data_IF_050594493291
#
_entry.id   IF_050594493291
#
_cell.length_a   1.000
_cell.length_b   1.000
_cell.length_c   1.000
_cell.angle_alpha   90.00
_cell.angle_beta   90.00
_cell.angle_gamma   90.00
#
_symmetry.space_group_name_H-M   'P 1'
#
loop_
_entity.id
_entity.type
_entity.pdbx_description
1 polymer ?
#
# COMPACT_ATOMS: atom_id res chain seq x y z
N UNK A 1 -26.02 18.82 6.85
CA UNK A 1 -25.01 19.21 7.86
C UNK A 1 -24.10 18.54 7.33
N UNK A 2 -22.77 19.05 7.16
CA UNK A 2 -21.39 17.95 6.29
C UNK A 2 -20.24 17.66 7.11
N UNK A 3 -20.26 16.78 7.58
CA UNK A 3 -19.03 16.25 8.34
C UNK A 3 -17.95 16.66 8.07
N UNK A 4 -17.08 17.38 8.23
CA UNK A 4 -15.61 17.40 8.25
C UNK A 4 -14.56 16.96 8.57
N UNK A 5 -14.65 15.81 7.97
CA UNK A 5 -12.82 14.62 7.70
C UNK A 5 -13.18 13.73 7.30
N UNK A 6 -14.03 13.27 6.26
CA UNK A 6 -13.28 12.87 4.97
C UNK A 6 -12.08 13.03 4.10
N UNK A 7 -11.55 13.53 4.74
CA UNK A 7 -9.89 14.02 4.19
C UNK A 7 -9.27 12.86 3.79
N UNK A 8 -9.64 12.77 2.28
CA UNK A 8 -9.64 11.28 1.42
C UNK A 8 -7.61 11.74 2.04
N UNK A 9 -6.77 10.59 2.60
CA UNK A 9 -5.46 10.44 2.57
C UNK A 9 -5.01 10.32 1.40
N UNK A 10 -3.67 11.80 1.47
CA UNK A 10 -3.16 11.74 0.22
C UNK A 10 -1.53 11.61 0.73
N UNK A 11 -1.01 12.00 -0.41
CA UNK A 11 0.46 11.58 -0.53
C UNK A 11 1.10 12.44 1.26
N UNK A 12 0.24 13.30 1.58
CA UNK A 12 1.17 13.43 3.19
C UNK A 12 1.42 12.80 3.74
N UNK A 13 -0.63 12.07 3.85
CA UNK A 13 -0.74 10.82 4.95
C UNK A 13 0.45 9.63 4.80
N UNK A 14 0.19 9.04 3.56
CA UNK A 14 1.73 8.40 2.86
C UNK A 14 2.78 8.41 3.53
N UNK A 15 3.24 9.87 3.28
CA UNK A 15 4.90 10.16 3.77
C UNK A 15 5.10 10.48 5.66
N UNK A 16 3.68 10.28 5.66
CA UNK A 16 3.84 10.46 7.74
C UNK A 16 3.77 8.99 7.67
N UNK A 17 3.11 7.63 7.53
CA UNK A 17 2.70 6.65 7.43
C UNK A 17 4.30 5.84 7.28
N UNK A 18 5.08 6.11 5.95
CA UNK A 18 6.18 5.39 5.76
C UNK A 18 7.39 6.26 6.56
N UNK A 19 7.23 7.21 7.34
CA UNK A 19 8.26 7.37 7.94
C UNK A 19 8.10 7.08 9.63
N UNK A 20 7.06 6.69 9.87
CA UNK A 20 6.87 5.66 11.11
C UNK A 20 7.88 4.26 11.29
N UNK A 21 7.89 4.01 10.29
CA UNK A 21 8.82 2.57 10.19
C UNK A 21 10.21 2.79 11.08
N UNK A 22 10.64 1.52 11.84
CA UNK A 22 11.15 1.87 12.81
C UNK A 22 12.22 0.41 12.13
N UNK A 23 13.16 0.55 11.56
CA UNK A 23 13.56 -0.45 11.55
C UNK A 23 15.11 -1.16 11.99
N UNK A 24 14.22 -1.84 13.07
CA UNK A 24 15.14 -2.21 14.09
C UNK A 24 16.08 -3.90 13.82
N UNK A 25 17.36 -3.39 13.62
CA UNK A 25 17.99 -4.77 13.49
C UNK A 25 18.15 -6.09 14.43
N UNK A 26 17.28 -6.62 13.40
CA UNK A 26 17.08 -7.80 14.50
C UNK A 26 16.06 -8.37 15.11
N UNK A 27 15.06 -7.68 14.85
CA UNK A 27 13.42 -7.62 15.51
C UNK A 27 12.65 -7.89 14.19
N UNK A 28 11.56 -8.89 13.98
CA UNK A 28 10.79 -9.02 13.53
C UNK A 28 10.05 -8.06 12.99
N UNK A 29 9.54 -7.77 11.62
CA UNK A 29 8.90 -6.58 11.40
C UNK A 29 7.54 -6.94 11.63
N UNK A 30 6.98 -5.63 12.66
CA UNK A 30 5.47 -5.55 13.06
C UNK A 30 4.57 -4.86 11.82
N UNK A 31 3.28 -5.28 11.61
CA UNK A 31 2.27 -4.43 10.66
C UNK A 31 2.54 -3.37 10.85
N UNK A 32 2.76 -2.46 11.67
CA UNK A 32 3.11 -1.19 11.14
C UNK A 32 4.42 -1.06 10.54
N UNK A 33 5.58 -1.60 10.94
CA UNK A 33 6.51 -1.17 10.18
C UNK A 33 6.39 -2.33 8.15
N UNK A 34 5.11 -2.81 8.60
CA UNK A 34 5.39 -3.46 6.62
C UNK A 34 4.05 -2.48 6.25
N UNK A 35 3.24 -1.87 7.05
CA UNK A 35 2.43 -1.24 6.71
C UNK A 35 3.68 0.66 6.32
N UNK A 36 4.38 0.82 7.13
CA UNK A 36 5.17 1.80 6.92
C UNK A 36 6.57 1.81 5.31
N UNK A 37 6.96 0.50 5.09
CA UNK A 37 7.48 0.02 3.80
C UNK A 37 6.32 -0.32 2.66
N UNK A 38 5.19 -0.34 2.56
CA UNK A 38 4.27 -0.41 1.87
C UNK A 38 4.08 1.31 1.43
N UNK A 39 3.69 1.79 2.51
CA UNK A 39 3.65 3.30 1.88
C UNK A 39 4.93 3.92 1.25
N UNK A 40 5.56 3.49 1.67
CA UNK A 40 6.97 3.98 0.64
C UNK A 40 6.88 3.77 -0.70
N UNK A 41 6.77 2.15 -0.92
CA UNK A 41 6.45 1.62 -2.27
C UNK A 41 5.70 2.60 -3.12
N UNK A 42 4.49 2.83 -2.17
CA UNK A 42 3.34 3.73 -2.81
C UNK A 42 3.54 4.96 -3.40
N UNK A 43 4.35 5.79 -2.48
CA UNK A 43 4.75 7.08 -2.43
C UNK A 43 6.07 7.13 -3.29
N UNK A 44 6.88 6.23 -3.73
CA UNK A 44 7.62 5.88 -5.12
C UNK A 44 7.21 5.93 -6.40
N UNK A 45 6.29 4.79 -6.64
CA UNK A 45 5.33 4.60 -7.07
C UNK A 45 4.16 6.18 -8.00
N UNK A 46 4.09 6.69 -6.89
CA UNK A 46 2.95 7.38 -7.05
C UNK A 46 4.29 8.95 -7.85
N UNK A 47 5.33 9.22 -7.37
CA UNK A 47 6.42 9.88 -7.77
C UNK A 47 6.86 9.60 -9.08
N UNK A 48 7.49 7.88 -9.60
CA UNK A 48 7.11 8.21 -11.25
C UNK A 48 6.27 7.97 -11.88
N UNK A 49 5.04 7.82 -11.66
CA UNK A 49 4.03 8.03 -12.70
C UNK A 49 3.72 9.89 -12.53
N UNK A 50 4.10 10.04 -12.08
CA UNK A 50 3.60 11.55 -11.98
C UNK A 50 1.93 12.11 -10.80
N UNK A 51 1.27 11.10 -10.03
CA UNK A 51 0.36 10.74 -9.79
C UNK A 51 0.60 11.88 -8.52
N UNK A 52 1.49 12.06 -7.72
CA UNK A 52 2.02 12.60 -6.53
C UNK A 52 1.76 14.58 -6.94
N UNK A 53 1.63 14.90 -7.87
CA UNK A 53 1.69 16.37 -8.25
C UNK A 53 -0.13 16.75 -8.85
N UNK A 54 -0.62 15.23 -8.65
CA UNK A 54 -2.05 15.50 -9.57
C UNK A 54 -2.86 15.89 -8.10
N UNK A 55 -2.38 15.71 -7.37
CA UNK A 55 -3.25 15.45 -5.93
C UNK A 55 -4.26 14.85 -5.87
N UNK A 56 -3.97 13.45 -6.24
CA UNK A 56 -4.92 11.90 -6.47
C UNK A 56 -5.26 11.69 -4.99
N UNK A 57 -6.07 10.73 -4.38
CA UNK A 57 -6.01 9.82 -3.18
C UNK A 57 -5.21 9.32 -3.08
N UNK A 58 -4.49 8.55 -2.31
CA UNK A 58 -4.05 7.02 -1.66
C UNK A 58 -4.90 6.39 -2.22
N UNK A 59 -6.38 6.47 -2.36
CA UNK A 59 -7.30 5.19 -3.11
C UNK A 59 -6.99 5.06 -4.59
N UNK A 60 -6.99 6.21 -5.22
CA UNK A 60 -6.73 6.24 -6.76
C UNK A 60 -5.28 6.20 -6.41
N UNK A 61 -4.00 6.41 -5.94
CA UNK A 61 -2.61 5.63 -6.28
C UNK A 61 -3.02 3.75 -5.99
N UNK A 62 -3.84 3.74 -4.57
CA UNK A 62 -3.76 2.23 -5.04
C UNK A 62 -4.12 1.21 -6.02
N UNK A 63 -5.15 1.99 -6.53
CA UNK A 63 -5.90 1.17 -7.75
C UNK A 63 -4.65 1.74 -9.09
N UNK A 64 -4.23 2.54 -9.43
CA UNK A 64 -3.35 2.67 -10.64
C UNK A 64 -1.54 1.77 -10.37
N UNK A 65 -1.51 1.47 -8.59
CA UNK A 65 -0.67 0.27 -8.71
C UNK A 65 -1.22 -1.05 -8.50
N UNK A 66 -2.20 -1.48 -8.36
CA UNK A 66 -2.95 -2.52 -8.63
C UNK A 66 -2.91 -2.61 -10.52
N UNK A 67 -3.38 -1.73 -11.06
CA UNK A 67 -4.12 -1.68 -12.01
C UNK A 67 -2.43 -2.43 -12.99
N UNK A 68 -1.12 -1.90 -12.63
CA UNK A 68 0.42 -1.93 -13.39
C UNK A 68 0.80 -3.09 -12.61
N UNK A 69 0.46 -3.70 -11.63
CA UNK A 69 0.81 -5.10 -11.20
C UNK A 69 0.25 -6.17 -12.02
N UNK A 70 -1.25 -5.91 -12.57
CA UNK A 70 -1.91 -6.71 -13.31
C UNK A 70 -1.07 -6.87 -14.68
N UNK A 71 -0.80 -5.49 -14.89
CA UNK A 71 -0.40 -5.49 -16.15
C UNK A 71 1.33 -6.40 -15.79
N UNK A 72 2.04 -5.97 -15.42
CA UNK A 72 3.30 -7.15 -14.46
C UNK A 72 2.92 -8.57 -14.66
N UNK A 73 1.83 -8.61 -13.64
CA UNK A 73 1.79 -10.45 -13.68
C UNK A 73 1.81 -11.44 -15.37
N UNK A 74 0.49 -10.36 -15.76
CA UNK A 74 0.39 -11.10 -17.14
C UNK A 74 2.18 -10.74 -18.10
N UNK A 75 2.77 -10.43 -18.19
CA UNK A 75 4.03 -10.36 -18.59
C UNK A 75 4.83 -11.26 -18.21
N UNK A 76 5.30 -11.18 -16.89
CA UNK A 76 5.60 -12.47 -15.95
C UNK A 76 5.35 -14.10 -15.76
N UNK A 77 4.46 -13.99 -16.75
CA UNK A 77 3.05 -15.57 -17.01
C UNK A 77 2.88 -16.03 -15.79
N UNK A 78 2.39 -14.89 -14.30
CA UNK A 78 2.15 -15.62 -13.05
C UNK A 78 0.93 -16.02 -13.24
N UNK A 79 0.01 -16.48 -12.08
CA UNK A 79 -0.64 -16.67 -12.01
C UNK A 79 -1.52 -15.03 -11.73
N UNK A 80 -3.16 -14.98 -12.78
CA UNK A 80 -3.49 -13.69 -12.35
C UNK A 80 -3.70 -13.19 -11.00
N UNK A 81 -3.39 -11.49 -11.06
CA UNK A 81 -3.07 -10.95 -9.67
C UNK A 81 -4.58 -11.05 -8.91
N UNK A 82 -5.55 -10.91 -9.55
CA UNK A 82 -6.93 -11.88 -8.80
C UNK A 82 -6.89 -12.92 -8.04
N UNK A 83 -6.31 -13.86 -8.27
CA UNK A 83 -5.84 -15.25 -7.42
C UNK A 83 -4.81 -14.66 -6.58
N UNK A 84 -3.60 -13.41 -7.18
CA UNK A 84 -2.81 -13.39 -5.91
C UNK A 84 -3.80 -12.75 -4.93
N UNK A 85 -4.06 -11.66 -5.15
CA UNK A 85 -4.87 -10.82 -3.98
C UNK A 85 -5.82 -11.72 -3.02
N UNK A 86 -6.55 -13.07 -3.46
CA UNK A 86 -7.32 -13.56 -2.35
C UNK A 86 -6.24 -14.45 -1.35
N UNK A 87 -5.33 -14.47 -2.09
CA UNK A 87 -4.12 -15.45 -1.19
C UNK A 87 -3.73 -14.12 0.05
N UNK A 88 -3.15 -13.27 -0.71
CA UNK A 88 -3.06 -12.24 0.11
C UNK A 88 -3.75 -11.83 1.27
N UNK A 89 -5.24 -11.55 0.87
CA UNK A 89 -6.31 -11.44 1.97
C UNK A 89 -6.52 -12.41 2.79
N UNK A 90 -6.11 -13.78 2.40
CA UNK A 90 -5.88 -15.07 3.73
C UNK A 90 -4.95 -14.54 4.57
N UNK A 91 -3.85 -14.31 3.88
CA UNK A 91 -2.06 -14.11 5.02
C UNK A 91 -2.67 -12.91 5.78
N UNK A 92 -3.12 -11.59 5.45
CA UNK A 92 -3.57 -10.35 6.35
C UNK A 92 -4.35 -10.69 7.01
N UNK A 93 -6.02 -11.70 6.75
CA UNK A 93 -7.02 -11.93 7.98
C UNK A 93 -6.22 -12.60 9.08
N UNK A 94 -5.11 -13.82 8.63
CA UNK A 94 -4.48 -14.54 9.61
C UNK A 94 -3.92 -13.74 10.28
N UNK A 95 -3.06 -12.48 10.02
CA UNK A 95 -1.97 -12.31 10.97
C UNK A 95 -3.10 -11.39 11.62
N UNK A 96 -4.19 -10.53 11.21
CA UNK A 96 -5.23 -9.71 11.88
C UNK A 96 -5.78 -11.09 13.11
N UNK A 97 -6.00 -11.70 13.22
CA UNK A 97 -6.72 -12.95 14.23
C UNK A 97 -5.90 -13.49 15.16
N UNK A 98 -4.13 -13.63 14.86
CA UNK A 98 -2.97 -14.23 15.74
C UNK A 98 -2.20 -12.56 15.74
N UNK A 99 -2.29 -11.73 16.63
CA UNK A 99 -1.57 -10.29 16.96
C UNK A 99 -0.59 -11.30 18.24
N UNK A 100 1.06 -11.68 17.63
CA UNK A 100 1.20 -12.55 18.48
C UNK A 100 2.23 -11.66 19.60
#
# INVERSE_FOLDING_TARGET
>A
MITPENTMAGMDELVRIAGEGGNQAGREPDNADRAAIAAQVLCQFAHASGLDTRGESAETMLVDLLANLMHLSDRLETQGVACLLNVAAMHHDDEVRDPG
#
